data_IF_011619337125
#
_entry.id   IF_011619337125
#
_cell.length_a   1.000
_cell.length_b   1.000
_cell.length_c   1.000
_cell.angle_alpha   90.00
_cell.angle_beta   90.00
_cell.angle_gamma   90.00
#
_symmetry.space_group_name_H-M   'P 1'
#
loop_
_entity.id
_entity.type
_entity.pdbx_description
1 polymer ?
#
# COMPACT_ATOMS: atom_id res chain seq x y z
N UNK A 1 -25.73 3.12 -2.52
CA UNK A 1 -25.00 3.13 -1.54
C UNK A 1 -23.58 1.95 -1.86
N UNK A 2 -24.07 0.96 -2.69
CA UNK A 2 -23.05 0.46 -2.78
C UNK A 2 -21.70 1.06 -3.42
N UNK A 3 -21.60 2.04 -4.19
CA UNK A 3 -20.35 2.67 -4.70
C UNK A 3 -19.83 3.25 -3.79
N UNK A 4 -20.25 3.75 -3.12
CA UNK A 4 -19.13 4.57 -1.95
C UNK A 4 -18.80 3.78 -0.93
N UNK A 5 -19.52 2.70 -0.78
CA UNK A 5 -18.42 1.59 0.09
C UNK A 5 -17.66 0.52 -0.79
N UNK A 6 -17.60 0.66 -2.19
CA UNK A 6 -16.18 0.40 -2.62
C UNK A 6 -15.35 0.95 -2.74
N UNK A 7 -15.49 2.63 -3.14
CA UNK A 7 -14.44 3.53 -2.66
C UNK A 7 -13.95 3.19 -1.33
N UNK A 8 -14.71 3.39 -0.29
CA UNK A 8 -13.80 3.55 1.27
C UNK A 8 -12.89 2.30 1.19
N UNK A 9 -13.36 1.13 0.45
CA UNK A 9 -12.75 0.01 0.22
C UNK A 9 -11.45 -0.04 -0.25
N UNK A 10 -11.64 0.22 -1.44
CA UNK A 10 -10.50 0.56 -2.20
C UNK A 10 -9.14 1.71 -1.54
N UNK A 11 -9.54 2.65 -0.84
CA UNK A 11 -8.99 4.25 -0.55
C UNK A 11 -8.33 3.35 0.95
N UNK A 12 -9.11 2.51 1.94
CA UNK A 12 -8.42 1.84 2.68
C UNK A 12 -7.46 0.87 2.84
N UNK A 13 -7.96 -0.29 1.59
CA UNK A 13 -7.44 -1.10 1.47
C UNK A 13 -5.68 -0.54 0.95
N UNK A 14 -5.64 0.62 0.21
CA UNK A 14 -4.77 1.07 -0.84
C UNK A 14 -3.65 1.80 0.89
N UNK A 15 -4.51 2.70 1.19
CA UNK A 15 -3.87 3.65 2.62
C UNK A 15 -3.11 2.79 3.71
N UNK A 16 -3.58 1.45 3.43
CA UNK A 16 -3.03 0.57 4.85
C UNK A 16 -1.81 -0.14 4.33
N UNK A 17 -2.05 -0.15 3.28
CA UNK A 17 -1.08 -1.14 2.48
C UNK A 17 0.20 -0.15 1.73
N UNK A 18 -0.10 0.93 1.58
CA UNK A 18 1.01 1.90 1.63
C UNK A 18 1.83 2.76 2.71
N UNK A 19 0.88 2.23 3.37
CA UNK A 19 2.17 2.66 5.40
C UNK A 19 2.63 1.53 5.68
N UNK A 20 2.07 -0.16 5.09
CA UNK A 20 2.60 -1.02 5.53
C UNK A 20 4.46 -0.95 4.40
N UNK A 21 3.77 -0.69 3.44
CA UNK A 21 4.73 -0.37 2.34
C UNK A 21 6.22 0.71 2.88
N UNK A 22 5.81 1.84 3.28
CA UNK A 22 6.57 2.75 4.14
C UNK A 22 7.22 2.04 5.27
N UNK A 23 6.52 1.47 6.16
CA UNK A 23 7.32 0.54 7.13
C UNK A 23 8.31 0.20 6.92
N UNK A 24 7.81 -0.84 5.83
CA UNK A 24 9.29 -2.04 5.27
C UNK A 24 10.14 -1.09 4.91
N UNK A 25 10.25 -0.25 4.01
CA UNK A 25 11.07 0.82 3.35
C UNK A 25 12.12 1.15 4.12
N UNK A 26 11.75 1.96 5.35
CA UNK A 26 12.38 2.61 6.94
C UNK A 26 12.68 1.70 7.44
N UNK A 27 12.47 0.30 7.36
CA UNK A 27 13.45 -0.77 7.79
C UNK A 27 14.27 -1.02 6.92
N UNK A 28 14.37 -1.76 5.89
CA UNK A 28 15.36 -2.11 4.70
C UNK A 28 15.69 -1.65 3.50
N UNK A 29 15.72 -0.23 3.36
CA UNK A 29 15.90 0.24 2.29
C UNK A 29 17.62 0.49 2.45
N UNK A 30 18.46 0.23 1.80
CA UNK A 30 19.38 0.05 1.76
C UNK A 30 20.74 1.47 1.22
N UNK A 31 19.90 2.58 2.01
CA UNK A 31 21.24 3.42 2.18
C UNK A 31 21.74 3.62 3.78
N UNK A 32 22.69 4.41 3.68
CA UNK A 32 23.39 4.61 4.65
C UNK A 32 22.61 6.15 5.32
N UNK A 33 22.14 7.08 4.47
CA UNK A 33 21.45 8.36 4.42
C UNK A 33 20.25 8.00 5.32
N UNK A 34 19.85 8.72 6.58
CA UNK A 34 18.45 8.50 6.60
C UNK A 34 17.88 9.13 5.81
N UNK A 35 18.24 10.55 5.15
CA UNK A 35 17.61 11.59 4.17
C UNK A 35 16.98 10.44 3.32
N UNK A 36 17.52 9.72 2.71
CA UNK A 36 17.16 9.20 1.30
C UNK A 36 16.30 8.06 1.80
N UNK A 37 16.98 7.32 3.10
CA UNK A 37 15.57 6.43 3.32
C UNK A 37 14.19 6.74 3.60
N UNK A 38 13.63 8.19 4.43
CA UNK A 38 12.96 9.11 4.78
C UNK A 38 11.95 9.05 2.83
N UNK A 39 12.93 9.54 2.36
CA UNK A 39 12.56 10.28 0.98
C UNK A 39 11.74 9.15 0.38
N UNK A 40 12.65 7.80 -0.02
CA UNK A 40 12.02 6.37 -0.45
C UNK A 40 10.90 5.71 0.79
N UNK A 41 11.00 6.05 1.43
CA UNK A 41 9.71 5.59 2.52
C UNK A 41 8.72 6.59 2.17
N UNK A 42 8.87 7.94 1.91
CA UNK A 42 7.51 8.81 1.78
C UNK A 42 7.21 8.54 0.34
N UNK A 43 7.77 8.70 -0.67
CA UNK A 43 7.70 9.17 -2.08
C UNK A 43 7.18 7.42 -2.89
N UNK A 44 7.64 6.70 -2.83
CA UNK A 44 8.00 5.10 -3.62
C UNK A 44 5.92 4.76 -2.62
N UNK A 45 6.02 4.82 -1.57
CA UNK A 45 4.48 4.39 -1.23
C UNK A 45 3.36 5.12 -1.46
N UNK A 46 3.72 6.33 -1.88
CA UNK A 46 2.75 7.73 -2.36
C UNK A 46 2.33 7.09 -3.83
N UNK A 47 3.19 6.68 -4.34
CA UNK A 47 3.44 6.45 -6.10
C UNK A 47 2.54 4.95 -6.24
N UNK A 48 2.90 3.79 -5.08
CA UNK A 48 2.09 2.98 -4.91
C UNK A 48 0.57 2.80 -4.56
N UNK A 49 0.64 3.69 -3.55
CA UNK A 49 -0.97 4.21 -3.34
C UNK A 49 -1.75 4.77 -4.20
N UNK A 50 -1.46 5.86 -5.49
CA UNK A 50 -1.83 6.37 -6.08
C UNK A 50 -2.46 4.83 -7.45
N UNK A 51 -1.22 4.28 -7.81
CA UNK A 51 -1.39 3.25 -8.70
C UNK A 51 -2.57 2.36 -8.20
N UNK A 52 -2.10 1.45 -6.96
CA UNK A 52 -3.10 0.43 -6.09
C UNK A 52 -4.31 1.07 -6.43
N UNK A 53 -4.69 2.34 -5.72
CA UNK A 53 -6.45 3.57 -5.84
C UNK A 53 -6.73 3.14 -7.47
N UNK A 54 -5.77 3.63 -8.13
CA UNK A 54 -6.49 3.86 -9.69
C UNK A 54 -7.06 2.11 -10.29
N UNK A 55 -5.56 1.51 -10.05
CA UNK A 55 -6.12 0.10 -10.46
C UNK A 55 -7.06 -0.75 -10.14
N UNK A 56 -7.32 -0.25 -8.53
CA UNK A 56 -8.35 -1.18 -7.74
C UNK A 56 -9.68 -0.32 -7.98
N UNK A 57 -10.51 0.66 -8.53
CA UNK A 57 -11.30 1.35 -8.67
C UNK A 57 -11.56 1.44 -10.47
N UNK A 58 -10.74 1.14 -11.02
CA UNK A 58 -10.73 0.46 -12.67
C UNK A 58 -11.42 -0.78 -12.69
N UNK A 59 -11.97 -1.46 -11.71
CA UNK A 59 -12.51 -2.68 -12.07
C UNK A 59 -13.64 -2.05 -12.16
N UNK A 60 -14.43 -3.44 -12.91
CA UNK A 60 -16.07 -3.81 -13.41
C UNK A 60 -16.78 -4.39 -11.92
N UNK A 61 -15.80 -4.64 -11.36
CA UNK A 61 -16.59 -5.88 -9.72
C UNK A 61 -16.19 -5.47 -8.74
N UNK A 62 -17.33 -5.54 -7.85
CA UNK A 62 -16.57 -5.02 -6.07
C UNK A 62 -16.25 -6.17 -5.80
N UNK A 63 -15.74 -7.41 -5.67
CA UNK A 63 -15.14 -8.64 -5.70
C UNK A 63 -13.57 -8.09 -5.82
N UNK A 64 -13.64 -8.17 -7.07
CA UNK A 64 -12.26 -7.20 -7.79
C UNK A 64 -11.33 -6.38 -7.24
N UNK A 65 -12.24 -5.72 -6.76
CA UNK A 65 -12.17 -3.85 -6.17
C UNK A 65 -11.30 -4.26 -4.77
N UNK A 66 -12.20 -4.84 -3.49
CA UNK A 66 -11.63 -5.89 -2.79
C UNK A 66 -9.91 -6.42 -2.51
N UNK A 67 -9.97 -7.57 -3.79
CA UNK A 67 -9.10 -8.40 -4.11
C UNK A 67 -7.88 -7.42 -4.45
N UNK A 68 -7.88 -6.63 -5.01
CA UNK A 68 -6.98 -5.52 -5.68
C UNK A 68 -6.36 -4.64 -4.45
N UNK A 69 -7.29 -4.24 -3.75
CA UNK A 69 -6.96 -3.35 -2.92
C UNK A 69 -6.09 -4.25 -1.73
N UNK A 70 -6.42 -5.54 -1.22
CA UNK A 70 -6.65 -6.10 0.10
C UNK A 70 -5.22 -7.20 -0.52
N UNK A 71 -4.85 -7.66 -1.39
CA UNK A 71 -4.25 -8.71 -1.27
C UNK A 71 -2.82 -8.77 -1.57
N UNK A 72 -2.27 -7.44 -1.50
CA UNK A 72 -0.53 -7.39 -2.06
C UNK A 72 -0.12 -6.69 -0.80
N UNK A 73 -0.59 -6.19 -0.18
CA UNK A 73 0.40 -5.76 1.27
C UNK A 73 0.41 -6.54 2.52
N UNK A 74 -0.22 -8.00 2.23
CA UNK A 74 -0.29 -8.60 3.37
C UNK A 74 1.42 -9.24 3.27
N UNK A 75 1.98 -9.96 2.17
CA UNK A 75 3.12 -10.02 1.86
C UNK A 75 4.20 -8.74 2.81
N UNK A 76 4.26 -7.66 2.44
CA UNK A 76 4.92 -6.72 3.29
C UNK A 76 5.21 -6.77 4.65
N UNK A 77 3.99 -6.72 5.24
CA UNK A 77 3.62 -7.01 6.15
C UNK A 77 4.01 -8.13 7.26
N UNK A 78 4.04 -9.29 6.55
CA UNK A 78 4.70 -10.76 6.79
C UNK A 78 6.59 -10.23 6.89
N UNK A 79 6.91 -9.59 5.81
CA UNK A 79 8.46 -9.57 5.87
C UNK A 79 8.52 -8.36 7.11
N UNK A 80 7.87 -7.55 7.30
CA UNK A 80 8.20 -6.72 8.63
C UNK A 80 8.13 -7.24 10.23
N UNK A 81 7.08 -8.65 10.45
CA UNK A 81 7.12 -9.42 11.30
C UNK A 81 8.23 -9.81 11.46
N UNK A 82 9.42 -10.22 10.29
CA UNK A 82 10.40 -10.86 11.00
C UNK A 82 10.96 -9.98 11.19
N UNK A 83 11.44 -9.05 11.85
CA UNK A 83 12.14 -8.10 12.26
C UNK A 83 11.61 -7.22 13.38
N UNK A 84 10.66 -7.43 13.94
CA UNK A 84 10.25 -6.82 15.36
C UNK A 84 10.36 -8.30 16.38
#
# INVERSE_FOLDING_TARGET
>A
MQKALLISCAVLGSVIGSITLSLLITTFYPSVDPLDRLYAAVFLPVLFLCGMLCFSLLSVNGKQVFWRAWSWWPLPLILLEFTL
#
